data_IF_527099297390
#
_entry.id   IF_527099297390
#
_cell.length_a   1.000
_cell.length_b   1.000
_cell.length_c   1.000
_cell.angle_alpha   90.00
_cell.angle_beta   90.00
_cell.angle_gamma   90.00
#
_symmetry.space_group_name_H-M   'P 1'
#
loop_
_entity.id
_entity.type
_entity.pdbx_description
1 polymer ?
#
# COMPACT_ATOMS: atom_id res chain seq x y z
N UNK A 1 -46.03 -27.45 -47.64
CA UNK A 1 -45.57 -27.67 -45.97
C UNK A 1 -44.31 -27.08 -45.74
N UNK A 2 -42.92 -27.87 -46.30
CA UNK A 2 -41.56 -27.30 -46.60
C UNK A 2 -41.41 -26.00 -46.97
N UNK A 3 -41.56 -25.10 -47.76
CA UNK A 3 -42.01 -23.63 -48.39
C UNK A 3 -42.38 -22.58 -47.26
N UNK A 4 -43.64 -23.23 -46.13
CA UNK A 4 -44.21 -22.47 -44.94
C UNK A 4 -43.16 -22.30 -44.20
N UNK A 5 -42.55 -23.51 -44.06
CA UNK A 5 -41.37 -23.55 -42.80
C UNK A 5 -40.68 -22.77 -42.95
N UNK A 6 -40.08 -23.00 -44.36
CA UNK A 6 -38.53 -21.83 -44.63
C UNK A 6 -39.07 -20.71 -44.82
N UNK A 7 -40.36 -20.04 -44.95
CA UNK A 7 -40.58 -18.75 -44.88
C UNK A 7 -40.70 -18.35 -43.43
N UNK A 8 -41.27 -19.37 -42.70
CA UNK A 8 -41.03 -18.96 -40.70
C UNK A 8 -40.13 -18.78 -40.73
N UNK A 9 -38.87 -19.42 -40.77
CA UNK A 9 -37.49 -19.77 -40.27
C UNK A 9 -37.07 -18.58 -40.78
N UNK A 10 -37.04 -17.75 -41.93
CA UNK A 10 -36.38 -16.35 -42.67
C UNK A 10 -37.05 -15.23 -42.18
N UNK A 11 -38.28 -14.94 -41.79
CA UNK A 11 -38.88 -14.62 -41.25
C UNK A 11 -38.72 -14.20 -39.44
N UNK A 12 -38.43 -15.46 -38.49
CA UNK A 12 -37.47 -15.22 -37.20
C UNK A 12 -36.55 -14.84 -37.17
N UNK A 13 -35.85 -15.14 -38.26
CA UNK A 13 -34.34 -14.66 -38.34
C UNK A 13 -34.11 -12.82 -38.84
N UNK A 14 -35.49 -12.33 -39.03
CA UNK A 14 -35.32 -10.79 -39.78
C UNK A 14 -35.65 -10.61 -38.26
N UNK A 15 -36.39 -10.87 -37.13
CA UNK A 15 -36.81 -10.39 -35.51
C UNK A 15 -35.54 -10.06 -34.69
N UNK A 16 -34.35 -11.29 -35.14
CA UNK A 16 -33.30 -11.12 -34.40
C UNK A 16 -32.18 -9.85 -34.86
N UNK A 17 -32.60 -9.02 -33.96
CA UNK A 17 -31.92 -7.48 -34.00
C UNK A 17 -30.44 -7.38 -33.65
N UNK A 18 -29.25 -6.96 -34.07
CA UNK A 18 -28.07 -7.24 -33.16
C UNK A 18 -28.50 -6.83 -32.07
N UNK A 19 -28.35 -7.30 -30.75
CA UNK A 19 -28.17 -6.80 -29.73
C UNK A 19 -26.96 -6.22 -29.67
N UNK A 20 -26.96 -5.25 -29.39
CA UNK A 20 -25.77 -3.53 -29.13
C UNK A 20 -25.38 -3.87 -27.93
N UNK A 21 -24.26 -5.02 -27.48
CA UNK A 21 -23.58 -5.24 -26.14
C UNK A 21 -23.25 -3.25 -25.65
N UNK A 22 -23.64 -3.45 -24.24
CA UNK A 22 -23.71 -2.25 -23.87
C UNK A 22 -22.54 -1.35 -23.69
N UNK A 23 -21.66 -1.00 -24.83
CA UNK A 23 -20.51 -0.34 -24.71
C UNK A 23 -20.51 1.33 -24.47
N UNK A 24 -21.20 1.33 -23.08
CA UNK A 24 -21.16 2.52 -22.26
C UNK A 24 -19.90 3.21 -22.23
N UNK A 25 -19.70 4.84 -22.06
CA UNK A 25 -18.02 5.29 -21.60
C UNK A 25 -17.13 4.68 -21.25
N UNK A 26 -16.86 4.20 -21.43
CA UNK A 26 -14.66 4.08 -20.77
C UNK A 26 -15.12 4.51 -19.31
N UNK A 27 -15.21 3.83 -18.84
CA UNK A 27 -15.13 3.64 -16.99
C UNK A 27 -13.54 3.01 -16.79
N UNK A 28 -13.13 4.26 -15.65
CA UNK A 28 -12.04 4.28 -14.79
C UNK A 28 -12.36 3.14 -14.17
N UNK A 29 -12.47 1.66 -13.70
CA UNK A 29 -12.57 1.28 -12.52
C UNK A 29 -10.88 1.03 -11.94
N UNK A 30 -11.04 1.30 -10.75
CA UNK A 30 -9.90 1.24 -10.31
C UNK A 30 -10.11 0.34 -8.74
N UNK A 31 -9.35 -1.13 -9.79
CA UNK A 31 -9.60 -2.41 -9.38
C UNK A 31 -8.68 -2.67 -7.80
N UNK A 32 -7.28 -2.12 -7.23
CA UNK A 32 -6.80 -2.21 -6.64
C UNK A 32 -5.78 -1.33 -6.21
N UNK A 33 -6.18 -0.89 -4.90
CA UNK A 33 -4.49 0.17 -4.65
C UNK A 33 -3.32 -0.64 -3.99
N UNK A 34 -2.31 -0.44 -4.58
CA UNK A 34 -1.19 -1.44 -4.51
C UNK A 34 -0.68 -0.63 -3.19
N UNK A 35 -0.74 -1.14 -2.56
CA UNK A 35 -0.09 -0.08 -0.92
C UNK A 35 1.20 -0.72 -0.68
N UNK A 36 1.71 -0.33 -1.35
CA UNK A 36 3.61 -0.85 -0.47
C UNK A 36 3.55 0.30 0.80
N UNK A 37 4.38 -0.71 2.04
CA UNK A 37 4.35 0.44 2.81
C UNK A 37 5.13 1.18 2.74
N UNK A 38 5.25 2.50 3.35
CA UNK A 38 6.17 3.33 3.52
C UNK A 38 7.22 2.79 4.57
N UNK A 39 8.84 2.56 3.99
CA UNK A 39 10.43 2.05 5.17
C UNK A 39 10.00 3.35 5.90
N UNK A 40 9.88 2.67 7.17
CA UNK A 40 10.50 4.05 8.17
C UNK A 40 11.98 3.34 9.48
N UNK A 41 12.67 4.38 10.59
CA UNK A 41 13.26 4.03 11.09
C UNK A 41 13.38 4.55 12.26
N UNK A 42 13.45 3.56 12.99
CA UNK A 42 13.37 3.90 14.78
C UNK A 42 14.12 3.76 15.49
N UNK A 43 14.85 4.83 15.78
CA UNK A 43 16.48 4.43 17.09
C UNK A 43 15.51 5.01 18.24
N UNK A 44 16.42 4.17 18.98
CA UNK A 44 15.90 4.27 20.67
C UNK A 44 16.31 6.01 20.81
N UNK A 45 15.23 6.39 21.98
CA UNK A 45 15.30 7.60 22.82
C UNK A 45 16.73 7.39 23.64
N UNK A 46 17.25 8.85 23.44
CA UNK A 46 18.02 9.02 24.00
C UNK A 46 17.75 9.05 25.68
N UNK A 47 18.18 8.62 26.64
CA UNK A 47 17.89 8.82 27.79
C UNK A 47 18.59 9.82 28.88
N UNK A 48 17.89 10.29 29.70
CA UNK A 48 18.67 11.39 30.50
C UNK A 48 19.20 10.78 31.71
N UNK A 49 19.01 9.31 31.49
CA UNK A 49 19.61 9.08 32.98
C UNK A 49 19.68 7.47 32.82
N UNK A 50 20.76 7.06 33.43
CA UNK A 50 20.47 5.30 32.80
C UNK A 50 19.44 4.69 33.47
N UNK A 51 18.78 4.86 34.69
CA UNK A 51 17.42 4.31 34.89
C UNK A 51 16.26 4.49 33.91
N UNK A 52 16.46 5.80 33.06
CA UNK A 52 15.54 5.68 31.78
C UNK A 52 15.94 5.05 30.86
N UNK A 53 17.34 4.52 30.76
CA UNK A 53 17.44 3.30 29.06
C UNK A 53 16.40 2.66 29.08
N UNK A 54 15.67 1.83 29.99
CA UNK A 54 15.19 0.89 29.62
C UNK A 54 13.49 1.31 28.86
N UNK A 55 12.84 2.29 29.84
CA UNK A 55 12.00 3.33 29.55
C UNK A 55 12.27 3.48 27.49
N UNK A 56 13.16 4.19 27.65
CA UNK A 56 13.28 4.80 26.58
C UNK A 56 13.73 3.94 25.15
N UNK A 57 13.95 2.49 25.37
CA UNK A 57 13.75 1.29 24.21
C UNK A 57 12.47 0.96 24.43
N UNK A 58 11.66 1.11 25.57
CA UNK A 58 9.96 0.58 25.55
C UNK A 58 9.27 1.58 24.46
N UNK A 59 9.82 3.26 24.89
CA UNK A 59 8.55 3.83 24.30
C UNK A 59 9.16 3.45 22.41
N UNK A 60 10.24 3.60 22.42
CA UNK A 60 10.73 3.23 20.82
C UNK A 60 10.29 2.01 20.07
N UNK A 61 9.62 1.52 21.18
CA UNK A 61 9.14 0.06 20.22
C UNK A 61 7.50 -0.13 20.09
N UNK A 62 7.03 0.75 21.04
CA UNK A 62 5.59 1.32 21.23
C UNK A 62 5.17 1.77 19.92
N UNK A 63 6.32 3.22 19.40
CA UNK A 63 6.11 3.84 18.07
C UNK A 63 6.15 3.00 16.88
N UNK A 64 7.15 2.13 17.43
CA UNK A 64 7.59 1.26 15.84
C UNK A 64 6.36 0.02 15.90
N UNK A 65 5.89 -0.47 16.69
CA UNK A 65 4.22 -1.52 16.78
C UNK A 65 3.17 -0.59 16.31
N UNK A 66 2.63 0.67 16.18
CA UNK A 66 1.69 1.28 16.32
C UNK A 66 2.27 1.69 14.59
N UNK A 67 3.47 2.04 14.13
CA UNK A 67 3.28 2.10 12.62
C UNK A 67 3.00 1.11 11.98
N UNK A 68 4.09 0.15 12.15
CA UNK A 68 3.82 -0.89 11.57
C UNK A 68 2.85 -2.08 11.57
N UNK A 69 1.73 -1.79 12.90
CA UNK A 69 0.33 -2.30 12.80
C UNK A 69 -0.99 -1.53 12.27
N UNK A 70 -0.44 -0.21 10.98
CA UNK A 70 -1.09 0.15 10.62
C UNK A 70 -1.23 -0.32 9.18
N UNK A 71 -0.14 -1.62 8.81
CA UNK A 71 0.19 -1.89 7.26
C UNK A 71 0.46 -1.34 6.62
N UNK A 72 0.43 0.26 7.05
CA UNK A 72 0.67 1.71 5.65
C UNK A 72 2.29 1.57 5.96
N UNK A 73 3.01 1.18 7.02
CA UNK A 73 4.67 1.06 7.07
C UNK A 73 5.38 0.08 7.64
N UNK A 74 6.42 0.14 6.94
CA UNK A 74 7.48 -1.28 7.21
C UNK A 74 8.80 -0.95 8.17
N UNK A 75 8.78 -1.66 9.05
CA UNK A 75 10.12 -0.76 9.99
C UNK A 75 11.58 -1.44 9.19
N UNK A 76 12.67 -0.58 9.42
CA UNK A 76 14.01 -0.58 8.94
C UNK A 76 14.36 -1.10 9.94
N UNK A 77 15.48 -2.56 9.70
CA UNK A 77 16.27 -3.22 10.75
C UNK A 77 17.10 -2.63 11.34
N UNK A 78 17.20 -2.32 12.66
CA UNK A 78 18.04 -1.48 13.16
C UNK A 78 19.76 -1.51 13.10
N UNK A 79 20.09 -2.97 12.72
CA UNK A 79 21.12 -3.94 12.07
C UNK A 79 21.92 -2.71 10.55
N UNK A 80 20.40 -2.07 10.39
CA UNK A 80 20.98 -1.02 8.71
C UNK A 80 21.02 0.38 8.97
N UNK A 81 20.65 0.79 10.02
CA UNK A 81 20.65 2.15 10.87
C UNK A 81 22.64 2.46 10.37
N UNK A 82 22.87 3.14 9.95
CA UNK A 82 24.08 4.19 9.36
C UNK A 82 24.07 4.68 10.21
N UNK A 83 23.64 6.01 10.76
CA UNK A 83 23.78 6.88 12.43
C UNK A 83 23.45 6.29 13.13
N UNK A 84 23.43 6.20 14.27
CA UNK A 84 23.90 6.25 15.93
C UNK A 84 22.73 7.67 15.96
N UNK A 85 22.00 7.72 17.20
CA UNK A 85 21.41 8.40 17.88
C UNK A 85 22.22 8.74 19.69
N UNK A 86 23.10 9.55 19.60
CA UNK A 86 23.53 9.36 21.27
C UNK A 86 23.23 11.09 22.03
N UNK A 87 23.11 12.11 20.89
CA UNK A 87 22.67 13.50 21.56
C UNK A 87 21.29 14.21 20.67
N UNK A 88 20.36 14.15 21.69
CA UNK A 88 19.05 15.01 20.90
C UNK A 88 19.09 16.00 20.63
N UNK A 89 20.22 16.67 21.10
CA UNK A 89 20.61 18.32 20.54
C UNK A 89 21.25 18.15 19.01
N UNK A 90 21.69 17.20 18.40
CA UNK A 90 22.66 17.26 17.60
C UNK A 90 21.89 16.71 16.19
N UNK A 91 22.63 17.57 15.17
CA UNK A 91 21.21 18.03 14.14
C UNK A 91 21.44 16.69 13.38
N UNK A 92 20.17 16.39 12.42
CA UNK A 92 19.78 15.27 11.84
C UNK A 92 20.63 14.76 10.58
N UNK A 93 21.49 14.00 10.61
CA UNK A 93 21.99 13.33 9.54
C UNK A 93 21.67 12.75 8.25
N UNK A 94 20.92 13.87 7.59
CA UNK A 94 19.52 13.38 6.51
C UNK A 94 20.11 12.74 5.40
N UNK A 95 21.38 12.38 4.94
CA UNK A 95 22.05 11.87 4.43
C UNK A 95 21.80 10.21 4.47
N UNK A 96 22.55 9.89 5.54
CA UNK A 96 22.61 8.66 5.89
C UNK A 96 20.70 7.83 6.29
N UNK A 97 19.97 9.02 6.85
CA UNK A 97 18.55 8.53 6.55
C UNK A 97 18.21 8.26 5.66
N UNK A 98 18.23 9.11 4.38
CA UNK A 98 18.16 8.81 3.25
C UNK A 98 18.53 7.41 2.38
N UNK A 99 19.85 6.94 2.56
CA UNK A 99 20.72 6.04 1.83
C UNK A 99 19.68 4.66 2.04
N UNK A 100 19.06 4.53 3.30
CA UNK A 100 18.29 3.26 3.82
C UNK A 100 16.58 3.15 3.90
N UNK A 101 16.04 4.14 3.03
CA UNK A 101 14.82 4.50 2.96
C UNK A 101 14.67 4.54 1.54
#
# INVERSE_FOLDING_TARGET
>A
MKSFLIGLLAALTLLAGPVQAQDGPLRIEITEGVIEPLPFAVPDFVPDSPAAADHAARIARVVAADLSGTGLFREIPASAHISQVSDFGAPVQFADWKAIN
#
